data_IF_796804459906
#
_entry.id   IF_796804459906
#
_cell.length_a   1.000
_cell.length_b   1.000
_cell.length_c   1.000
_cell.angle_alpha   90.00
_cell.angle_beta   90.00
_cell.angle_gamma   90.00
#
_symmetry.space_group_name_H-M   'P 1'
#
loop_
_entity.id
_entity.type
_entity.pdbx_description
1 polymer ?
#
# COMPACT_ATOMS: atom_id res chain seq x y z
N UNK A 1 3.21 27.01 7.58
CA UNK A 1 1.62 28.10 7.22
C UNK A 1 0.84 26.65 5.81
N UNK A 2 0.54 25.63 6.16
CA UNK A 2 -0.01 24.92 5.04
C UNK A 2 -0.87 25.21 4.38
N UNK A 3 -0.25 25.49 2.83
CA UNK A 3 -1.28 25.75 2.02
C UNK A 3 -2.04 24.17 1.64
N UNK A 4 -3.19 24.77 1.82
CA UNK A 4 -4.43 24.03 1.24
C UNK A 4 -4.84 23.63 -0.45
N UNK A 5 -4.02 24.53 -0.80
CA UNK A 5 -4.55 24.59 -2.43
C UNK A 5 -3.49 24.08 -3.34
N UNK A 6 -2.22 22.85 -2.68
CA UNK A 6 -1.60 21.96 -2.94
C UNK A 6 -2.82 21.06 -3.90
N UNK A 7 -2.55 20.72 -5.65
CA UNK A 7 -3.44 20.04 -5.67
C UNK A 7 -3.49 18.93 -5.70
N UNK A 8 -5.04 18.31 -5.46
CA UNK A 8 -5.06 16.83 -4.93
C UNK A 8 -4.76 16.06 -5.79
N UNK A 9 -3.86 14.89 -5.35
CA UNK A 9 -3.29 14.07 -6.42
C UNK A 9 -4.01 13.59 -6.67
N UNK A 10 -3.94 13.20 -8.56
CA UNK A 10 -4.43 12.87 -9.73
C UNK A 10 -4.68 11.51 -9.62
N UNK A 11 -5.92 10.30 -9.26
CA UNK A 11 -6.81 9.18 -9.80
C UNK A 11 -6.29 8.65 -10.96
N UNK A 12 -5.65 7.28 -10.84
CA UNK A 12 -5.04 6.67 -11.99
C UNK A 12 -6.21 6.49 -12.72
N UNK A 13 -5.79 6.60 -14.18
CA UNK A 13 -6.95 6.33 -15.60
C UNK A 13 -7.15 4.61 -15.64
N UNK A 14 -5.90 3.93 -15.48
CA UNK A 14 -5.56 2.62 -16.30
C UNK A 14 -4.76 1.76 -14.98
N UNK A 15 -5.25 0.75 -14.86
CA UNK A 15 -4.47 -0.62 -14.00
C UNK A 15 -3.91 -1.32 -15.25
N UNK A 16 -2.73 -2.13 -14.31
CA UNK A 16 -2.38 -3.33 -15.30
C UNK A 16 -2.95 -4.56 -14.53
N UNK A 17 -4.03 -5.31 -15.41
CA UNK A 17 -4.50 -6.36 -15.25
C UNK A 17 -3.46 -7.65 -15.82
N UNK A 18 -2.91 -8.40 -14.58
CA UNK A 18 -2.47 -9.48 -14.79
C UNK A 18 -3.17 -11.09 -15.02
N UNK A 19 -4.20 -10.71 -14.05
CA UNK A 19 -5.06 -12.07 -14.22
C UNK A 19 -6.89 -12.20 -13.28
N UNK A 20 -7.54 -11.49 -14.69
CA UNK A 20 -8.61 -11.10 -14.35
C UNK A 20 -9.71 -11.73 -13.30
N UNK A 21 -9.36 -13.21 -14.35
CA UNK A 21 -10.15 -14.19 -13.26
C UNK A 21 -9.46 -14.80 -12.08
N UNK A 22 -8.44 -14.18 -11.21
CA UNK A 22 -8.24 -14.75 -10.74
C UNK A 22 -9.15 -15.62 -9.48
N UNK A 23 -8.77 -16.75 -9.05
CA UNK A 23 -9.61 -17.14 -7.76
C UNK A 23 -8.58 -18.64 -6.80
N UNK A 24 -7.42 -17.49 -6.31
CA UNK A 24 -6.98 -18.47 -5.93
C UNK A 24 -6.96 -18.85 -4.26
N UNK A 25 -7.53 -17.56 -3.79
CA UNK A 25 -8.02 -17.68 -2.12
C UNK A 25 -9.42 -17.77 -2.25
N UNK A 26 -9.98 -18.19 -2.35
CA UNK A 26 -11.75 -18.65 -1.59
C UNK A 26 -11.79 -17.75 -0.61
N UNK A 27 -11.69 -17.23 0.10
CA UNK A 27 -12.06 -15.97 1.35
C UNK A 27 -12.01 -14.91 0.55
N UNK A 28 -10.57 -14.86 -0.11
CA UNK A 28 -10.65 -13.09 -0.48
C UNK A 28 -11.53 -13.32 -1.69
N UNK A 29 -11.61 -14.19 -2.68
CA UNK A 29 -13.03 -14.49 -3.66
C UNK A 29 -14.35 -13.74 -3.24
N UNK A 30 -15.11 -14.20 -1.66
CA UNK A 30 -16.02 -14.08 -1.18
C UNK A 30 -16.02 -12.67 -0.76
N UNK A 31 -15.07 -11.86 -0.55
CA UNK A 31 -14.86 -10.66 0.49
C UNK A 31 -14.67 -10.05 -0.32
N UNK A 32 -14.45 -9.40 -1.83
CA UNK A 32 -13.89 -8.84 -2.71
C UNK A 32 -14.96 -8.10 -3.67
N UNK A 33 -15.17 -6.83 -3.59
CA UNK A 33 -16.00 -6.65 -5.34
C UNK A 33 -14.91 -6.84 -6.48
N UNK A 34 -14.10 -6.12 -6.19
CA UNK A 34 -12.73 -6.20 -7.37
C UNK A 34 -11.62 -6.80 -7.24
N UNK A 35 -10.74 -7.42 -7.95
CA UNK A 35 -9.35 -7.24 -7.88
C UNK A 35 -8.68 -6.15 -8.26
N UNK A 36 -7.83 -5.78 -6.97
CA UNK A 36 -7.10 -4.21 -6.94
C UNK A 36 -5.71 -4.37 -7.75
N UNK A 37 -5.87 -4.32 -8.46
CA UNK A 37 -4.58 -4.56 -9.82
C UNK A 37 -3.47 -2.85 -9.45
N UNK A 38 -2.29 -3.32 -9.91
CA UNK A 38 -1.44 -2.56 -9.82
C UNK A 38 -1.67 -0.71 -10.77
N UNK A 39 -0.82 0.35 -10.41
CA UNK A 39 -1.64 1.60 -11.03
C UNK A 39 -0.17 1.99 -11.37
N UNK A 40 0.06 3.09 -12.43
CA UNK A 40 0.85 3.83 -12.64
C UNK A 40 1.82 3.80 -13.72
N UNK A 41 2.92 4.46 -14.28
CA UNK A 41 3.89 4.55 -15.39
C UNK A 41 4.58 2.79 -15.09
N UNK A 42 4.37 2.22 -16.27
CA UNK A 42 5.29 0.86 -16.50
C UNK A 42 6.91 0.89 -16.34
N UNK A 43 7.19 1.97 -16.37
CA UNK A 43 8.89 2.27 -16.36
C UNK A 43 9.10 3.34 -15.06
N UNK A 44 8.16 3.19 -14.46
CA UNK A 44 8.11 4.44 -12.84
C UNK A 44 9.61 3.58 -12.25
N UNK A 45 10.29 4.48 -11.87
CA UNK A 45 12.09 4.08 -11.14
C UNK A 45 11.50 3.79 -9.79
N UNK A 46 10.05 4.24 -9.09
CA UNK A 46 9.57 3.76 -7.91
C UNK A 46 8.49 2.99 -7.95
N UNK A 47 8.18 1.76 -6.95
CA UNK A 47 7.06 1.19 -6.98
C UNK A 47 6.77 0.99 -5.81
N UNK A 48 5.39 1.47 -5.12
CA UNK A 48 4.97 1.59 -3.53
C UNK A 48 4.05 0.61 -3.99
N UNK A 49 4.52 -0.36 -2.69
CA UNK A 49 4.05 -1.63 -2.23
C UNK A 49 3.18 -1.70 -0.92
N UNK A 50 2.10 -1.80 -1.00
CA UNK A 50 0.78 -1.82 0.00
C UNK A 50 0.76 -3.10 0.76
N UNK A 51 -0.12 -3.45 1.72
CA UNK A 51 -0.22 -5.12 2.27
C UNK A 51 -1.30 -5.48 1.39
N UNK A 52 -2.63 -4.61 1.31
CA UNK A 52 -3.88 -5.62 0.76
C UNK A 52 -5.02 -3.78 0.47
N UNK A 53 -5.82 -3.93 -0.52
CA UNK A 53 -6.80 -3.29 -0.84
C UNK A 53 -7.61 -2.87 0.94
N UNK A 54 -7.89 -1.72 1.40
CA UNK A 54 -8.90 -1.94 2.24
C UNK A 54 -10.78 -1.77 1.29
N UNK A 55 -11.31 -1.84 2.54
CA UNK A 55 -12.65 -1.71 2.09
C UNK A 55 -13.39 -0.80 1.37
N UNK A 56 -12.48 0.67 1.90
CA UNK A 56 -12.94 1.70 1.26
C UNK A 56 -14.27 2.44 1.42
N UNK A 57 -14.60 3.53 0.35
CA UNK A 57 -15.80 3.75 0.77
C UNK A 57 -16.69 4.19 -0.78
N UNK A 58 -17.67 2.79 -1.34
CA UNK A 58 -18.46 2.74 -2.28
C UNK A 58 -19.36 4.37 -2.52
N UNK A 59 -19.66 5.28 -1.54
CA UNK A 59 -20.46 5.85 -1.77
C UNK A 59 -19.74 7.04 -2.17
N UNK A 60 -18.44 6.88 -2.11
CA UNK A 60 -17.73 8.52 -2.37
C UNK A 60 -17.26 8.47 -4.10
N UNK A 61 -17.71 9.61 -3.99
CA UNK A 61 -17.90 10.57 -5.77
C UNK A 61 -16.03 10.34 -6.14
N UNK A 62 -14.83 10.43 -5.61
CA UNK A 62 -13.31 10.10 -5.49
C UNK A 62 -13.16 9.07 -3.84
N UNK A 63 -11.80 8.53 -4.58
CA UNK A 63 -11.00 7.87 -3.20
C UNK A 63 -11.64 6.51 -2.97
N UNK A 64 -12.37 6.06 -3.71
CA UNK A 64 -13.49 4.70 -3.14
C UNK A 64 -12.85 3.92 -2.85
N UNK A 65 -11.27 3.39 -2.80
CA UNK A 65 -10.88 2.54 -2.83
C UNK A 65 -10.75 1.17 -3.68
N UNK A 66 -9.30 0.63 -3.40
CA UNK A 66 -8.94 -0.51 -4.15
C UNK A 66 -9.96 -1.29 -4.87
N UNK A 67 -10.64 -2.01 -3.77
CA UNK A 67 -11.96 -2.91 -3.47
C UNK A 67 -12.99 -2.35 -4.70
N UNK A 68 -13.23 -1.35 -4.72
CA UNK A 68 -14.37 -0.72 -5.65
C UNK A 68 -14.33 -0.06 -6.87
N UNK A 69 -12.82 -0.33 -6.97
CA UNK A 69 -12.13 0.96 -8.44
C UNK A 69 -11.48 -0.11 -9.03
N UNK A 70 -11.09 -1.29 -8.35
CA UNK A 70 -9.84 -2.09 -9.06
C UNK A 70 -8.60 -1.75 -9.45
N UNK A 71 -8.21 -0.46 -8.30
CA UNK A 71 -7.08 0.36 -8.81
C UNK A 71 -6.29 0.39 -7.25
N UNK A 72 -4.82 -0.20 -7.30
CA UNK A 72 -4.49 0.12 -6.08
C UNK A 72 -4.29 1.64 -5.80
N UNK A 73 -4.14 1.78 -4.45
CA UNK A 73 -4.18 3.29 -3.94
C UNK A 73 -5.00 4.18 -4.18
N UNK A 74 -6.18 3.96 -4.35
CA UNK A 74 -7.50 4.94 -4.25
C UNK A 74 -8.13 5.41 -3.33
N UNK A 75 -7.94 4.63 -2.19
CA UNK A 75 -8.69 5.24 -1.02
C UNK A 75 -8.35 6.66 -0.58
N UNK A 76 -8.77 6.91 -0.26
CA UNK A 76 -9.60 8.37 0.59
C UNK A 76 -7.96 8.52 1.73
N UNK A 77 -7.81 7.66 2.60
CA UNK A 77 -6.71 8.16 3.57
C UNK A 77 -5.60 7.21 3.15
N UNK A 78 -5.52 6.08 3.03
CA UNK A 78 -4.06 5.33 2.75
C UNK A 78 -3.33 5.78 1.41
N UNK A 79 -4.11 6.13 0.28
CA UNK A 79 -4.19 5.69 -1.16
C UNK A 79 -3.54 7.33 -1.37
N UNK A 80 -4.92 8.06 -0.84
CA UNK A 80 -4.23 10.57 -1.14
C UNK A 80 -2.88 10.50 -0.21
N UNK A 81 -2.74 9.64 0.36
CA UNK A 81 -2.24 10.61 1.40
C UNK A 81 -0.41 9.71 0.99
N UNK A 82 0.17 8.59 0.78
CA UNK A 82 0.78 8.02 0.01
C UNK A 82 1.50 8.89 -1.40
N UNK A 83 -0.09 9.00 -2.31
CA UNK A 83 -0.03 9.79 -3.43
C UNK A 83 0.70 11.12 -3.56
N UNK A 84 0.13 12.07 -2.40
CA UNK A 84 0.80 12.92 -2.05
C UNK A 84 2.24 13.03 -1.54
N UNK A 85 2.42 12.10 -0.99
CA UNK A 85 3.89 12.28 -0.30
C UNK A 85 5.13 12.10 -1.22
N UNK A 86 5.01 11.02 -2.25
CA UNK A 86 5.44 10.89 -3.18
C UNK A 86 5.58 12.11 -4.14
N UNK A 87 4.50 12.70 -4.43
CA UNK A 87 4.50 14.24 -5.16
C UNK A 87 5.11 14.92 -4.47
N UNK A 88 5.27 14.73 -3.20
CA UNK A 88 5.72 16.24 -2.69
C UNK A 88 7.60 15.99 -2.14
N UNK A 89 7.56 14.60 -2.44
CA UNK A 89 9.11 14.66 -2.50
C UNK A 89 9.72 13.53 -3.86
N UNK A 90 9.07 14.27 -5.06
CA UNK A 90 9.80 14.79 -6.40
C UNK A 90 8.96 13.14 -7.20
N UNK A 91 8.37 12.21 -6.82
CA UNK A 91 8.04 11.12 -7.57
C UNK A 91 6.59 10.86 -7.77
N UNK A 92 5.82 12.01 -8.61
CA UNK A 92 4.40 12.17 -8.87
C UNK A 92 4.05 10.59 -9.44
N UNK A 93 4.88 10.00 -10.46
CA UNK A 93 5.03 9.13 -11.62
C UNK A 93 5.04 8.22 -10.91
N UNK A 94 4.98 7.62 -9.29
CA UNK A 94 5.31 6.42 -9.10
C UNK A 94 4.07 5.13 -9.56
N UNK A 95 5.00 3.95 -9.54
CA UNK A 95 3.75 3.16 -9.49
C UNK A 95 3.17 2.12 -8.32
N UNK A 96 2.04 2.04 -7.90
CA UNK A 96 1.69 1.52 -7.02
C UNK A 96 0.63 0.76 -6.78
N UNK A 97 0.97 -0.36 -5.70
CA UNK A 97 0.28 -1.72 -5.83
C UNK A 97 0.48 -1.98 -4.51
N UNK A 98 -0.18 -3.69 -4.74
CA UNK A 98 -0.47 -4.55 -2.51
C UNK A 98 -0.13 -6.02 -2.90
N UNK A 99 0.79 -6.35 -1.82
CA UNK A 99 1.28 -7.54 -1.87
C UNK A 99 0.12 -8.65 -1.88
N UNK A 100 -0.91 -8.15 -1.48
CA UNK A 100 -2.21 -9.08 -1.65
C UNK A 100 -3.64 -8.16 -2.37
N UNK A 101 -3.91 -8.48 -3.66
CA UNK A 101 -4.67 -7.50 -4.33
C UNK A 101 -6.53 -7.72 -4.71
N UNK A 102 -6.37 -8.77 -3.21
CA UNK A 102 -7.95 -8.52 -2.54
C UNK A 102 -8.52 -7.89 -1.63
N UNK A 103 -9.16 -7.30 -0.93
CA UNK A 103 -9.52 -7.32 0.14
C UNK A 103 -9.91 -7.89 0.86
N UNK A 104 -8.98 -8.09 2.10
CA UNK A 104 -9.46 -9.39 3.16
C UNK A 104 -10.77 -9.08 3.98
N UNK A 105 -11.69 -9.40 3.90
CA UNK A 105 -13.07 -9.04 4.62
C UNK A 105 -12.87 -9.75 6.16
N UNK A 106 -13.04 -9.16 7.08
CA UNK A 106 -13.57 -9.61 8.23
C UNK A 106 -14.35 -10.68 8.45
N UNK A 107 -14.80 -11.72 8.80
CA UNK A 107 -15.81 -12.76 9.26
C UNK A 107 -16.50 -11.95 10.49
N UNK A 108 -15.91 -11.05 11.42
CA UNK A 108 -16.81 -10.35 12.60
C UNK A 108 -16.86 -9.03 12.06
N UNK A 109 -18.49 -8.67 12.27
CA UNK A 109 -18.69 -7.38 12.11
C UNK A 109 -17.66 -6.24 13.41
N UNK A 110 -17.84 -5.30 12.84
CA UNK A 110 -16.94 -4.02 13.90
C UNK A 110 -17.75 -4.12 15.45
N UNK A 111 -17.35 -4.36 16.04
CA UNK A 111 -18.70 -4.69 17.39
C UNK A 111 -18.05 -3.05 18.00
N UNK A 112 -19.32 -2.44 18.48
CA UNK A 112 -19.85 -1.34 18.34
C UNK A 112 -19.47 -0.87 20.07
N UNK A 113 -18.47 -1.23 20.48
CA UNK A 113 -18.36 -0.63 21.80
C UNK A 113 -17.68 0.31 22.38
N UNK A 114 -17.22 1.09 21.68
CA UNK A 114 -16.75 1.92 21.82
C UNK A 114 -17.45 3.75 21.73
N UNK A 115 -18.59 3.39 21.23
CA UNK A 115 -19.24 4.83 21.64
C UNK A 115 -21.13 4.14 21.77
N UNK A 116 -21.97 4.54 23.24
CA UNK A 116 -22.70 4.68 23.73
C UNK A 116 -23.77 5.09 22.58
N UNK A 117 -23.61 5.05 20.96
CA UNK A 117 -24.98 4.98 20.13
C UNK A 117 -25.87 3.72 19.80
N UNK A 118 -26.61 3.82 20.00
CA UNK A 118 -27.72 2.95 19.14
C UNK A 118 -26.93 2.25 17.92
N UNK A 119 -26.59 1.17 18.08
CA UNK A 119 -26.42 0.63 16.27
C UNK A 119 -26.89 0.93 15.25
N UNK A 120 -26.72 1.18 14.44
CA UNK A 120 -27.46 1.58 12.97
C UNK A 120 -26.94 0.57 12.38
N UNK A 121 -27.39 -0.26 11.89
CA UNK A 121 -27.26 -1.28 10.71
C UNK A 121 -26.20 -0.96 9.63
N UNK A 122 -25.33 -0.74 9.48
CA UNK A 122 -24.12 -0.63 8.46
C UNK A 122 -23.08 -0.98 8.69
N UNK A 123 -23.21 -2.48 8.56
CA UNK A 123 -23.08 -3.62 8.61
C UNK A 123 -21.55 -3.19 7.86
N UNK A 124 -20.29 -2.31 7.74
CA UNK A 124 -19.39 -2.33 6.61
C UNK A 124 -18.31 -3.76 7.04
N UNK A 125 -17.86 -4.17 6.05
CA UNK A 125 -16.99 -5.30 6.58
C UNK A 125 -15.56 -4.60 7.02
N UNK A 126 -15.02 -5.14 8.19
CA UNK A 126 -13.76 -4.43 8.60
C UNK A 126 -12.51 -5.15 7.55
N UNK A 127 -11.13 -5.04 7.62
CA UNK A 127 -10.30 -5.38 6.97
C UNK A 127 -9.39 -6.63 8.11
N UNK A 128 -9.39 -7.44 7.59
CA UNK A 128 -8.61 -8.41 8.91
C UNK A 128 -6.74 -8.09 7.92
N UNK A 129 -5.89 -8.74 8.31
CA UNK A 129 -4.51 -8.92 7.81
C UNK A 129 -4.94 -10.14 6.69
N UNK A 130 -4.26 -10.16 5.74
CA UNK A 130 -3.78 -11.25 4.52
C UNK A 130 -3.53 -12.45 5.40
N UNK A 131 -3.47 -13.80 5.33
CA UNK A 131 -3.03 -14.69 5.44
C UNK A 131 -1.90 -15.19 5.17
N UNK A 132 -1.03 -15.84 5.91
CA UNK A 132 0.52 -16.61 5.01
C UNK A 132 0.08 -17.15 3.87
N UNK A 133 -1.17 -17.87 3.61
CA UNK A 133 -1.27 -19.00 2.15
C UNK A 133 -2.09 -17.96 1.33
N UNK A 134 -2.41 -16.46 1.51
CA UNK A 134 -2.73 -15.70 0.85
C UNK A 134 -1.57 -14.92 0.18
N UNK A 135 -0.84 -14.19 1.43
CA UNK A 135 0.09 -14.04 0.59
C UNK A 135 1.17 -14.74 -0.36
N UNK A 136 1.07 -16.03 0.42
CA UNK A 136 1.87 -16.86 -0.76
C UNK A 136 1.29 -16.92 -2.24
N UNK A 137 0.37 -17.07 -2.14
CA UNK A 137 -0.87 -17.37 -3.06
C UNK A 137 -0.92 -16.20 -4.57
N UNK A 138 -0.40 -14.89 -3.73
CA UNK A 138 -0.76 -13.96 -4.68
C UNK A 138 0.78 -12.96 -5.00
N UNK A 139 1.62 -13.72 -4.55
CA UNK A 139 3.07 -12.94 -4.56
C UNK A 139 3.43 -13.30 -6.08
N UNK A 140 3.14 -14.35 -6.70
CA UNK A 140 3.56 -14.46 -8.06
C UNK A 140 2.82 -12.90 -9.22
N UNK A 141 1.83 -12.37 -8.91
CA UNK A 141 1.26 -11.24 -9.09
C UNK A 141 2.28 -10.21 -8.68
N UNK A 142 2.83 -9.90 -7.79
CA UNK A 142 3.64 -8.70 -7.05
C UNK A 142 4.87 -8.59 -7.48
N UNK A 143 5.65 -10.15 -8.07
CA UNK A 143 6.70 -10.32 -8.31
C UNK A 143 6.63 -9.98 -10.22
N UNK A 144 5.46 -10.59 -10.80
CA UNK A 144 4.90 -10.12 -12.47
C UNK A 144 4.67 -8.42 -12.24
N UNK A 145 4.51 -7.89 -11.37
CA UNK A 145 4.45 -6.25 -11.65
C UNK A 145 5.76 -5.59 -11.35
N UNK A 146 6.33 -6.39 -10.63
CA UNK A 146 7.76 -5.67 -9.92
C UNK A 146 8.85 -6.01 -11.39
N UNK A 147 8.19 -7.15 -12.01
CA UNK A 147 9.49 -7.19 -13.29
C UNK A 147 8.84 -6.52 -14.32
N UNK A 148 7.52 -6.46 -14.76
CA UNK A 148 7.07 -5.51 -15.44
C UNK A 148 7.36 -4.34 -15.71
N UNK A 149 7.39 -3.62 -14.57
CA UNK A 149 8.29 -2.09 -14.32
C UNK A 149 9.76 -1.52 -14.46
N UNK A 150 9.72 -3.19 -13.59
CA UNK A 150 11.80 -2.84 -13.73
C UNK A 150 11.94 -1.36 -12.56
N UNK A 151 11.51 -1.41 -11.37
CA UNK A 151 12.09 -0.12 -10.74
C UNK A 151 13.15 0.02 -10.54
N UNK A 152 13.89 1.35 -9.82
CA UNK A 152 14.84 1.44 -9.32
C UNK A 152 14.53 1.00 -7.35
N UNK A 153 13.53 1.55 -7.11
CA UNK A 153 13.47 0.91 -5.43
C UNK A 153 11.51 0.73 -5.23
N UNK A 154 11.76 -0.60 -4.44
CA UNK A 154 10.66 -0.92 -4.23
C UNK A 154 10.08 0.16 -2.65
N UNK A 155 9.38 0.72 -2.92
CA UNK A 155 8.70 0.96 -1.25
C UNK A 155 8.12 0.63 -0.55
N UNK A 156 7.92 -0.14 0.33
CA UNK A 156 7.37 -1.13 1.28
C UNK A 156 6.65 0.06 2.31
N UNK A 157 4.87 -0.10 2.51
CA UNK A 157 4.59 0.43 3.14
C UNK A 157 3.61 0.19 4.81
N UNK A 158 4.52 -0.03 5.42
CA UNK A 158 4.69 -0.55 6.92
C UNK A 158 4.88 -1.85 6.88
N UNK A 159 4.76 -2.47 7.67
CA UNK A 159 5.08 -3.71 8.29
C UNK A 159 4.48 -4.80 7.62
N UNK A 160 3.44 -5.24 7.22
CA UNK A 160 2.81 -6.06 6.66
C UNK A 160 3.19 -6.71 4.93
N UNK A 161 3.39 -5.20 4.24
CA UNK A 161 4.13 -4.73 3.02
C UNK A 161 5.57 -5.05 3.26
N UNK A 162 6.42 -4.73 4.16
CA UNK A 162 7.36 -5.02 3.94
C UNK A 162 8.36 -6.37 4.07
N UNK A 163 7.13 -7.32 5.16
CA UNK A 163 7.46 -8.53 5.02
C UNK A 163 6.95 -9.70 3.43
N UNK A 164 5.52 -8.93 2.98
CA UNK A 164 5.68 -9.98 1.74
C UNK A 164 6.74 -9.64 0.89
N UNK A 165 7.42 -8.40 0.69
CA UNK A 165 8.21 -8.45 0.12
C UNK A 165 9.39 -9.15 0.54
N UNK A 166 10.12 -8.95 1.46
CA UNK A 166 11.33 -9.64 2.51
C UNK A 166 10.67 -11.21 2.10
N UNK A 167 9.76 -11.74 2.23
CA UNK A 167 9.28 -13.20 2.03
C UNK A 167 9.77 -13.59 0.54
N UNK A 168 9.60 -12.76 -0.56
CA UNK A 168 9.86 -12.90 -2.03
C UNK A 168 11.44 -13.40 -1.94
N UNK A 169 12.53 -13.58 -1.35
CA UNK A 169 13.72 -13.59 -1.31
C UNK A 169 13.76 -14.74 -0.06
N UNK A 170 12.54 -15.12 0.51
CA UNK A 170 13.05 -16.14 1.87
C UNK A 170 12.98 -15.60 3.18
N UNK A 171 13.32 -14.65 2.87
CA UNK A 171 13.55 -13.59 3.95
C UNK A 171 12.75 -12.92 5.13
N UNK A 172 13.08 -13.27 6.59
CA UNK A 172 12.03 -12.44 7.73
C UNK A 172 12.60 -11.25 7.53
N UNK A 173 11.31 -10.60 8.69
CA UNK A 173 11.61 -9.17 8.79
C UNK A 173 11.66 -9.30 10.64
N UNK A 174 12.61 -9.08 10.94
CA UNK A 174 13.32 -8.87 12.55
C UNK A 174 13.16 -7.35 12.70
N UNK A 175 12.14 -7.24 13.66
CA UNK A 175 11.67 -5.97 14.09
C UNK A 175 11.41 -5.01 12.57
N UNK A 176 10.33 -3.91 12.64
CA UNK A 176 9.60 -3.21 11.92
C UNK A 176 10.18 -1.82 11.93
N UNK A 177 10.46 -1.38 13.18
CA UNK A 177 10.68 0.10 13.26
C UNK A 177 12.06 0.52 13.22
N UNK A 178 13.00 -0.47 12.76
CA UNK A 178 14.57 -0.49 13.16
C UNK A 178 15.19 -0.40 11.65
N UNK A 179 14.10 -0.82 10.52
CA UNK A 179 14.08 -0.54 8.96
C UNK A 179 13.75 0.22 8.63
N UNK A 180 12.59 0.79 8.98
CA UNK A 180 12.35 2.50 8.44
C UNK A 180 13.29 3.27 8.27
N UNK A 181 13.11 3.46 6.87
CA UNK A 181 14.16 4.44 5.94
C UNK A 181 15.41 3.85 5.67
N UNK A 182 15.87 2.33 6.30
CA UNK A 182 17.01 1.88 5.85
C UNK A 182 16.81 0.77 4.64
N UNK A 183 18.13 1.02 3.93
CA UNK A 183 17.81 0.31 2.16
C UNK A 183 18.37 -0.90 2.67
N UNK A 184 17.34 -1.58 2.30
CA UNK A 184 17.42 -3.46 2.04
C UNK A 184 18.24 -3.61 0.93
N UNK A 185 19.09 -4.22 0.70
CA UNK A 185 19.22 -5.02 -0.60
C UNK A 185 18.55 -6.00 -0.94
N UNK A 186 17.97 -6.56 -1.89
CA UNK A 186 17.39 -7.93 -2.32
C UNK A 186 17.67 -8.29 -4.04
N UNK A 187 18.95 -9.22 -3.01
CA UNK A 187 19.79 -9.64 -3.85
C UNK A 187 19.17 -10.19 -5.39
N UNK A 188 18.44 -11.24 -4.98
CA UNK A 188 17.70 -12.23 -5.89
C UNK A 188 16.80 -11.74 -6.87
N UNK A 189 16.57 -10.18 -6.19
CA UNK A 189 15.43 -9.28 -7.40
C UNK A 189 16.15 -8.56 -8.17
N UNK A 190 17.70 -7.89 -7.59
CA UNK A 190 18.88 -7.05 -8.23
C UNK A 190 18.13 -5.83 -8.02
N UNK A 191 17.48 -5.52 -6.41
CA UNK A 191 16.58 -4.10 -6.50
C UNK A 191 16.90 -3.88 -4.99
N UNK A 192 16.53 -3.10 -4.80
CA UNK A 192 16.31 -2.22 -3.58
C UNK A 192 14.84 -2.27 -2.35
N UNK A 193 14.63 -2.46 -1.43
CA UNK A 193 13.57 -2.43 -0.84
C UNK A 193 13.72 -1.24 0.53
N UNK A 194 13.05 -0.16 0.38
CA UNK A 194 12.95 1.00 1.18
C UNK A 194 11.56 0.80 2.16
N UNK A 195 11.60 0.55 3.32
CA UNK A 195 10.81 0.19 4.49
C UNK A 195 10.06 2.01 4.82
N UNK A 196 8.95 2.08 4.40
CA UNK A 196 8.65 3.72 5.37
C UNK A 196 7.48 3.37 6.37
N UNK A 197 6.93 4.45 7.23
CA UNK A 197 6.27 4.25 7.93
C UNK A 197 4.22 3.58 6.49
N UNK A 198 3.51 2.84 7.37
CA UNK A 198 2.45 3.10 6.82
C UNK A 198 1.16 4.47 6.81
N UNK A 199 1.11 5.04 5.42
CA UNK A 199 0.39 6.22 5.24
C UNK A 199 -0.76 6.33 6.87
N UNK A 200 -1.95 5.98 7.12
CA UNK A 200 -2.98 5.68 8.20
C UNK A 200 -2.04 5.47 9.46
N UNK A 201 -0.94 5.69 9.74
CA UNK A 201 -0.07 4.88 11.17
C UNK A 201 1.00 6.52 11.54
N UNK A 202 1.25 7.04 10.07
CA UNK A 202 2.26 7.42 10.06
C UNK A 202 2.45 8.49 11.35
N UNK A 203 1.27 9.43 11.31
CA UNK A 203 1.01 10.55 12.64
C UNK A 203 1.84 9.75 13.88
N UNK A 204 1.13 8.70 14.01
CA UNK A 204 0.98 8.13 15.57
C UNK A 204 2.69 7.72 15.71
N UNK A 205 3.45 7.18 14.89
CA UNK A 205 4.55 6.64 14.70
C UNK A 205 5.70 7.32 14.39
N UNK A 206 5.83 8.70 13.68
CA UNK A 206 6.81 9.43 13.23
C UNK A 206 7.78 9.96 14.62
N UNK A 207 6.46 9.90 15.31
CA UNK A 207 7.46 10.62 16.55
C UNK A 207 8.03 9.90 17.64
N UNK A 208 8.14 8.32 17.60
CA UNK A 208 8.80 7.02 17.86
C UNK A 208 9.86 6.77 17.63
N UNK A 209 9.74 7.08 16.02
CA UNK A 209 11.38 7.05 15.19
C UNK A 209 12.26 8.90 15.66
N UNK A 210 11.69 9.37 16.43
CA UNK A 210 12.56 10.83 16.71
C UNK A 210 12.32 12.17 15.58
N UNK A 211 11.30 11.60 14.67
CA UNK A 211 11.48 12.47 13.60
C UNK A 211 9.92 13.64 13.59
N UNK A 212 9.58 14.64 13.51
CA UNK A 212 8.67 15.87 12.91
C UNK A 212 8.41 15.43 11.96
N UNK A 213 6.79 15.41 11.66
CA UNK A 213 6.04 15.09 10.58
C UNK A 213 7.01 15.15 8.97
N UNK A 214 7.75 16.66 9.12
CA UNK A 214 8.01 17.21 7.86
C UNK A 214 9.59 16.62 7.94
N UNK A 215 10.38 16.93 8.96
CA UNK A 215 11.97 15.95 8.91
C UNK A 215 11.46 14.98 7.95
N UNK A 216 10.51 13.47 8.89
CA UNK A 216 9.99 12.32 7.83
C UNK A 216 9.96 12.41 6.43
N UNK A 217 9.14 13.65 6.45
CA UNK A 217 9.06 13.79 4.74
C UNK A 217 9.93 13.91 3.79
N UNK A 218 11.34 14.72 4.37
CA UNK A 218 12.76 15.44 3.91
C UNK A 218 13.18 14.08 3.76
N UNK A 219 13.19 12.90 4.85
CA UNK A 219 13.97 11.94 5.05
C UNK A 219 13.27 10.84 4.25
N UNK A 220 12.45 10.74 3.55
CA UNK A 220 11.66 9.52 2.72
C UNK A 220 12.04 9.95 1.48
N UNK A 221 12.05 11.47 1.00
CA UNK A 221 12.93 12.25 -0.11
C UNK A 221 14.35 12.31 -0.79
N UNK A 222 15.07 12.19 0.35
CA UNK A 222 16.91 12.42 0.64
C UNK A 222 16.91 10.39 0.35
N UNK A 223 16.06 9.64 1.16
CA UNK A 223 16.26 8.01 0.90
C UNK A 223 15.52 7.83 -0.50
N UNK A 224 14.72 8.15 -1.16
CA UNK A 224 14.57 8.04 -2.51
C UNK A 224 15.36 8.37 -3.51
N UNK A 225 15.73 9.85 -3.40
CA UNK A 225 16.85 10.67 -4.01
C UNK A 225 18.66 9.44 -4.05
N UNK A 226 18.68 9.46 -3.40
CA UNK A 226 20.10 8.35 -3.25
C UNK A 226 19.83 7.09 -3.99
N UNK A 227 18.75 6.64 -3.71
CA UNK A 227 18.61 5.17 -4.20
C UNK A 227 18.21 5.24 -5.80
N UNK A 228 17.36 6.30 -6.35
CA UNK A 228 16.96 6.09 -7.91
C UNK A 228 17.90 7.16 -8.61
N UNK A 229 18.89 8.00 -8.25
CA UNK A 229 20.30 8.64 -8.53
C UNK A 229 20.28 9.88 -9.20
#
# INVERSE_FOLDING_TARGET
>A
MFDPESSEPALPDRRHVMAPGCRRCPALVSGRERISWGTGPGDADVIVVGEAPGYGNPEADRWRGGNWTGKAYTSRHSGRRIRRLLADVGYPDAYYTNAVKCFPASEEPRSSEASGEAASKDETPTNREPTPGERERCRDHLLAEIDSVSPAVVLATGKHATTSVLAAEGRELDGFLDCVLEPIPLGGLGLTLLPILHPSYQDVWVARLGYEPEEYRTAVGEALEDLVG
#
